data_IF_221901823792
#
_entry.id   IF_221901823792
#
_cell.length_a   1.000
_cell.length_b   1.000
_cell.length_c   1.000
_cell.angle_alpha   90.00
_cell.angle_beta   90.00
_cell.angle_gamma   90.00
#
_symmetry.space_group_name_H-M   'P 1'
#
loop_
_entity.id
_entity.type
_entity.pdbx_description
1 polymer ?
#
# COMPACT_ATOMS: atom_id res chain seq x y z
N UNK A 1 -5.89 11.35 34.34
CA UNK A 1 -5.18 11.63 32.91
C UNK A 1 -5.94 9.94 32.52
N UNK A 2 -6.13 9.29 33.13
CA UNK A 2 -6.25 7.75 32.55
C UNK A 2 -8.03 7.81 32.49
N UNK A 3 -8.82 8.76 32.52
CA UNK A 3 -10.24 8.95 32.70
C UNK A 3 -10.26 9.19 31.09
N UNK A 4 -9.26 10.07 30.55
CA UNK A 4 -9.41 10.90 29.24
C UNK A 4 -8.96 9.20 28.10
N UNK A 5 -8.53 8.98 28.40
CA UNK A 5 -7.44 7.68 27.60
C UNK A 5 -8.97 6.97 27.12
N UNK A 6 -9.70 6.56 28.24
CA UNK A 6 -11.12 5.75 28.02
C UNK A 6 -12.23 6.21 27.27
N UNK A 7 -11.98 7.66 27.34
CA UNK A 7 -13.31 8.21 26.87
C UNK A 7 -12.89 8.39 25.56
N UNK A 8 -11.29 8.95 24.87
CA UNK A 8 -11.35 8.65 23.75
C UNK A 8 -10.97 7.45 22.81
N UNK A 9 -10.86 6.71 23.38
CA UNK A 9 -10.80 5.23 23.14
C UNK A 9 -12.16 4.81 22.89
N UNK A 10 -13.27 4.98 23.85
CA UNK A 10 -14.78 5.08 23.76
C UNK A 10 -15.35 5.67 22.50
N UNK A 11 -15.02 7.15 22.98
CA UNK A 11 -15.42 7.69 21.74
C UNK A 11 -15.15 7.44 20.16
N UNK A 12 -14.06 6.75 19.44
CA UNK A 12 -13.38 6.79 18.10
C UNK A 12 -14.12 4.96 18.57
N UNK A 13 -13.86 3.53 18.72
CA UNK A 13 -14.13 3.08 19.03
C UNK A 13 -15.72 2.31 18.77
N UNK A 14 -16.95 3.09 19.46
CA UNK A 14 -18.19 2.60 20.08
C UNK A 14 -18.52 2.58 18.84
N UNK A 15 -18.39 3.95 17.77
CA UNK A 15 -18.93 4.24 16.41
C UNK A 15 -18.56 3.08 15.13
N UNK A 16 -17.27 3.41 15.68
CA UNK A 16 -16.59 2.20 14.51
C UNK A 16 -17.08 0.74 14.76
N UNK A 17 -17.42 0.45 16.13
CA UNK A 17 -17.49 -0.76 15.94
C UNK A 17 -19.77 -1.32 15.80
N UNK A 18 -20.20 0.06 15.87
CA UNK A 18 -21.53 0.18 15.55
C UNK A 18 -21.12 -0.12 13.63
N UNK A 19 -20.20 0.61 13.02
CA UNK A 19 -20.49 0.49 11.60
C UNK A 19 -20.21 -0.55 10.97
N UNK A 20 -19.44 -1.25 11.81
CA UNK A 20 -19.00 -3.18 11.93
C UNK A 20 -20.19 -3.49 11.79
N UNK A 21 -21.18 -3.57 12.87
CA UNK A 21 -22.47 -3.85 12.62
C UNK A 21 -23.62 -4.11 12.05
N UNK A 22 -23.57 -2.65 11.78
CA UNK A 22 -23.85 -2.41 10.68
C UNK A 22 -23.64 -2.64 8.87
N UNK A 23 -22.58 -2.93 8.93
CA UNK A 23 -22.01 -3.14 7.52
C UNK A 23 -22.11 -4.61 7.26
N UNK A 24 -22.17 -5.46 8.35
CA UNK A 24 -22.42 -6.93 8.14
C UNK A 24 -23.48 -7.02 7.96
N UNK A 25 -24.50 -6.34 8.56
CA UNK A 25 -26.13 -6.77 8.41
C UNK A 25 -26.67 -6.32 7.00
N UNK A 26 -25.73 -5.39 6.50
CA UNK A 26 -26.22 -4.53 5.39
C UNK A 26 -25.06 -5.45 4.19
N UNK A 27 -24.40 -6.10 4.40
CA UNK A 27 -23.81 -7.11 3.11
C UNK A 27 -24.35 -8.51 3.52
N UNK A 28 -25.37 -8.59 4.38
CA UNK A 28 -25.97 -10.03 4.67
C UNK A 28 -26.91 -9.58 3.63
N UNK A 29 -27.71 -8.47 3.85
CA UNK A 29 -29.34 -7.59 3.06
C UNK A 29 -28.68 -7.83 1.29
N UNK A 30 -27.71 -7.27 1.21
CA UNK A 30 -27.05 -6.68 -0.35
C UNK A 30 -27.07 -8.30 -0.74
N UNK A 31 -26.36 -9.03 -0.14
CA UNK A 31 -25.65 -10.17 -0.97
C UNK A 31 -26.91 -11.18 -0.82
N UNK A 32 -27.86 -11.13 -0.46
CA UNK A 32 -29.65 -11.68 -0.87
C UNK A 32 -30.43 -10.70 -2.02
N UNK A 33 -30.37 -9.51 -1.91
CA UNK A 33 -30.66 -9.12 -3.03
C UNK A 33 -29.99 -9.26 -4.25
N UNK A 34 -28.54 -9.16 -3.99
CA UNK A 34 -27.41 -9.68 -5.64
C UNK A 34 -27.67 -11.25 -6.24
N UNK A 35 -28.17 -12.02 -5.57
CA UNK A 35 -28.42 -13.22 -5.80
C UNK A 35 -30.31 -13.01 -6.57
N UNK A 36 -30.93 -12.22 -5.85
CA UNK A 36 -32.24 -11.79 -6.56
C UNK A 36 -32.30 -11.15 -8.39
N UNK A 37 -31.28 -10.19 -7.93
CA UNK A 37 -31.22 -9.64 -9.06
C UNK A 37 -30.40 -10.11 -10.02
N UNK A 38 -29.40 -11.60 -9.52
CA UNK A 38 -28.53 -11.77 -10.39
C UNK A 38 -26.90 -11.34 -10.63
N UNK A 39 -26.85 -9.98 -9.92
CA UNK A 39 -25.29 -9.49 -9.71
C UNK A 39 -24.51 -10.33 -9.47
N UNK A 40 -24.95 -11.34 -8.43
CA UNK A 40 -23.63 -12.34 -7.95
C UNK A 40 -23.49 -13.16 -9.04
N UNK A 41 -24.46 -13.79 -9.63
CA UNK A 41 -24.21 -14.47 -11.33
C UNK A 41 -23.15 -13.94 -11.90
N UNK A 42 -23.77 -12.34 -12.07
CA UNK A 42 -22.96 -11.66 -13.34
C UNK A 42 -20.88 -11.66 -12.58
N UNK A 43 -21.14 -11.44 -11.25
CA UNK A 43 -19.60 -11.14 -10.38
C UNK A 43 -18.90 -12.15 -10.55
N UNK A 44 -19.78 -13.86 -10.58
CA UNK A 44 -19.12 -15.32 -10.99
C UNK A 44 -18.52 -15.16 -12.05
N UNK A 45 -19.11 -14.79 -13.10
CA UNK A 45 -19.43 -14.73 -14.62
C UNK A 45 -17.61 -14.16 -15.04
N UNK A 46 -17.69 -12.79 -14.42
CA UNK A 46 -17.08 -11.98 -14.62
C UNK A 46 -15.29 -12.31 -14.57
N UNK A 47 -15.29 -13.63 -13.94
CA UNK A 47 -14.20 -13.78 -14.12
C UNK A 47 -13.37 -14.85 -15.10
N UNK A 48 -15.03 -14.68 -15.93
CA UNK A 48 -14.54 -16.02 -16.97
C UNK A 48 -13.77 -15.38 -18.34
N UNK A 49 -12.60 -15.87 -19.37
CA UNK A 49 -12.13 -15.18 -19.96
C UNK A 49 -13.18 -14.26 -21.03
N UNK A 50 -14.28 -14.91 -21.23
CA UNK A 50 -15.41 -14.43 -22.52
C UNK A 50 -16.31 -13.26 -21.99
N UNK A 51 -16.06 -12.86 -20.16
CA UNK A 51 -17.05 -11.65 -19.71
C UNK A 51 -16.16 -10.41 -19.68
N UNK A 52 -14.82 -10.51 -20.69
CA UNK A 52 -13.38 -9.54 -20.45
C UNK A 52 -14.36 -8.04 -20.59
N UNK A 53 -15.20 -7.97 -21.77
CA UNK A 53 -15.76 -6.66 -22.01
C UNK A 53 -16.77 -6.10 -20.99
N UNK A 54 -17.26 -7.01 -19.85
CA UNK A 54 -17.93 -6.90 -18.70
C UNK A 54 -17.54 -6.85 -17.36
N UNK A 55 -16.43 -7.51 -17.32
CA UNK A 55 -15.65 -8.09 -16.16
C UNK A 55 -15.56 -6.61 -14.73
N UNK A 56 -15.90 -5.79 -14.68
CA UNK A 56 -15.77 -4.67 -14.21
C UNK A 56 -16.50 -4.24 -13.51
N UNK A 57 -16.58 -4.35 -12.24
CA UNK A 57 -17.56 -4.01 -11.18
C UNK A 57 -17.58 -2.57 -10.72
N UNK A 58 -18.43 -1.94 -10.84
CA UNK A 58 -18.60 -0.36 -10.47
C UNK A 58 -19.39 -0.08 -9.52
N UNK A 59 -18.98 0.32 -8.05
CA UNK A 59 -19.64 0.04 -7.03
C UNK A 59 -19.84 1.46 -6.37
N UNK A 60 -20.83 1.84 -6.76
CA UNK A 60 -21.28 3.91 -5.82
C UNK A 60 -20.94 3.35 -4.15
N UNK A 61 -20.26 4.23 -3.25
CA UNK A 61 -20.04 4.59 -2.32
C UNK A 61 -20.84 5.19 -1.73
N UNK A 62 -21.92 4.67 -0.38
CA UNK A 62 -23.26 5.04 0.35
C UNK A 62 -22.55 5.81 1.09
N UNK A 63 -21.12 5.00 1.60
CA UNK A 63 -21.00 5.43 2.95
C UNK A 63 -19.29 4.91 3.56
N UNK A 64 -18.75 5.35 4.10
CA UNK A 64 -17.14 4.96 4.73
C UNK A 64 -16.56 5.10 6.01
N UNK A 65 -16.39 4.36 6.50
CA UNK A 65 -15.49 4.46 7.82
C UNK A 65 -14.47 3.60 8.04
N UNK A 66 -13.44 4.20 8.85
CA UNK A 66 -11.98 3.51 9.63
C UNK A 66 -12.12 3.86 10.69
N UNK A 67 -11.31 3.01 11.81
CA UNK A 67 -11.15 3.02 13.03
C UNK A 67 -9.60 3.90 13.04
N UNK A 68 -9.37 3.89 12.20
CA UNK A 68 -8.05 4.72 12.30
C UNK A 68 -7.48 4.77 10.72
N UNK A 69 -6.98 6.50 10.63
CA UNK A 69 -7.06 6.77 8.97
C UNK A 69 -5.62 6.45 8.29
N UNK A 70 -4.70 5.97 9.51
CA UNK A 70 -3.32 5.88 9.31
C UNK A 70 -2.95 4.03 8.65
N UNK A 71 -4.08 3.25 8.32
CA UNK A 71 -3.87 1.73 8.50
C UNK A 71 -4.78 1.54 6.94
N UNK A 72 -4.12 0.87 6.24
CA UNK A 72 -5.26 0.48 4.91
C UNK A 72 -6.63 0.49 5.24
N UNK A 73 -7.33 1.14 4.74
CA UNK A 73 -8.69 0.25 4.84
C UNK A 73 -9.16 -0.59 3.82
N UNK A 74 -9.25 -1.73 4.64
CA UNK A 74 -10.37 -3.24 3.45
C UNK A 74 -11.52 -2.65 2.66
N UNK A 75 -11.85 -3.48 1.81
CA UNK A 75 -13.35 -2.90 0.84
C UNK A 75 -14.55 -2.99 2.22
N UNK A 76 -14.00 -3.83 3.26
CA UNK A 76 -15.08 -3.48 4.73
C UNK A 76 -15.31 -2.11 5.37
N UNK A 77 -14.61 -1.41 4.68
CA UNK A 77 -14.42 0.22 5.42
C UNK A 77 -15.92 0.98 4.60
N UNK A 78 -16.13 0.40 3.29
CA UNK A 78 -16.79 1.22 2.71
C UNK A 78 -17.76 0.04 2.63
N UNK A 79 -19.68 1.00 2.36
CA UNK A 79 -20.75 0.82 2.45
C UNK A 79 -21.01 1.03 0.94
N UNK A 80 -21.49 0.04 0.39
CA UNK A 80 -21.59 0.70 -1.12
C UNK A 80 -22.77 -0.95 -1.87
N UNK A 81 -22.74 -0.20 -3.21
CA UNK A 81 -24.15 -0.76 -3.66
C UNK A 81 -23.66 -0.60 -4.95
N UNK A 82 -24.05 -1.92 -5.91
CA UNK A 82 -23.67 -2.25 -7.16
C UNK A 82 -24.34 -0.91 -8.38
N UNK A 83 -23.39 -0.80 -9.18
CA UNK A 83 -24.07 0.29 -10.27
C UNK A 83 -24.59 -0.35 -11.31
N UNK A 84 -23.04 -0.99 -11.84
CA UNK A 84 -22.86 -1.58 -13.04
C UNK A 84 -21.56 -2.46 -13.76
N UNK A 85 -22.12 -3.07 -14.61
CA UNK A 85 -20.90 -3.68 -15.33
C UNK A 85 -20.20 -3.03 -16.39
N UNK A 86 -18.77 -2.80 -16.45
CA UNK A 86 -18.11 -2.43 -17.30
C UNK A 86 -16.69 -2.60 -18.28
N UNK A 87 -15.92 -2.24 -19.32
CA UNK A 87 -15.37 -2.32 -19.58
C UNK A 87 -13.61 -2.37 -18.51
N UNK A 88 -12.85 -3.32 -18.71
CA UNK A 88 -11.24 -2.95 -17.68
C UNK A 88 -10.90 -1.89 -18.36
N UNK A 89 -10.89 -1.23 -19.48
CA UNK A 89 -10.51 0.07 -19.69
C UNK A 89 -10.92 1.27 -19.18
N UNK A 90 -11.94 1.34 -18.10
CA UNK A 90 -12.30 1.62 -17.21
C UNK A 90 -11.51 2.54 -16.16
N UNK A 91 -10.73 1.32 -15.74
CA UNK A 91 -9.41 1.79 -14.84
C UNK A 91 -8.43 2.35 -14.85
N UNK A 92 -8.42 2.79 -16.69
CA UNK A 92 -7.41 3.84 -17.39
C UNK A 92 -7.56 5.11 -17.11
N UNK A 93 -8.70 5.25 -17.03
CA UNK A 93 -9.27 7.00 -16.69
C UNK A 93 -8.60 7.12 -15.85
N UNK A 94 -8.56 8.57 -15.52
CA UNK A 94 -7.71 9.64 -15.17
C UNK A 94 -7.95 9.88 -13.60
N UNK A 95 -9.43 9.48 -13.76
CA UNK A 95 -10.24 9.73 -12.40
C UNK A 95 -10.33 8.46 -11.59
N UNK A 96 -9.50 7.52 -12.04
CA UNK A 96 -8.77 6.21 -11.84
C UNK A 96 -7.87 6.10 -10.88
N UNK A 97 -7.71 5.17 -9.55
CA UNK A 97 -6.10 5.03 -9.29
C UNK A 97 -6.34 3.99 -8.33
N UNK A 98 -5.50 2.92 -8.34
CA UNK A 98 -5.44 1.62 -7.78
C UNK A 98 -5.22 1.86 -6.09
N UNK A 99 -6.01 1.48 -5.77
CA UNK A 99 -6.21 1.59 -4.42
C UNK A 99 -6.10 0.36 -3.18
N UNK A 100 -6.21 -1.08 -3.73
CA UNK A 100 -5.84 -2.23 -2.85
C UNK A 100 -5.41 -3.53 -4.32
N UNK A 101 -5.48 -4.76 -4.41
CA UNK A 101 -5.52 -6.00 -4.81
C UNK A 101 -5.48 -7.08 -3.58
N UNK A 102 -6.37 -7.45 -4.09
CA UNK A 102 -6.64 -8.95 -3.02
C UNK A 102 -5.76 -10.11 -4.18
N UNK A 103 -5.69 -11.55 -3.17
CA UNK A 103 -5.86 -13.02 -4.19
C UNK A 103 -6.71 -12.84 -5.55
N UNK A 104 -7.42 -12.42 -5.40
CA UNK A 104 -8.45 -12.33 -6.70
C UNK A 104 -9.05 -11.05 -7.43
N UNK A 105 -9.00 -10.17 -6.98
CA UNK A 105 -9.50 -8.81 -7.95
C UNK A 105 -7.93 -7.47 -7.63
N UNK A 106 -8.39 -6.72 -8.35
CA UNK A 106 -7.48 -5.16 -8.08
C UNK A 106 -8.36 -4.34 -7.75
N UNK A 107 -8.75 -3.53 -6.67
CA UNK A 107 -9.68 -2.43 -6.42
C UNK A 107 -8.79 -1.65 -6.54
N UNK A 108 -9.77 -0.49 -7.73
CA UNK A 108 -9.58 1.06 -7.87
C UNK A 108 -10.38 2.01 -7.33
N UNK A 109 -10.57 3.32 -7.01
CA UNK A 109 -10.78 4.49 -6.65
C UNK A 109 -10.93 5.25 -7.50
N UNK A 110 -12.19 5.64 -7.42
CA UNK A 110 -12.88 6.89 -8.68
C UNK A 110 -13.01 8.14 -7.67
N UNK A 111 -12.49 9.29 -8.30
CA UNK A 111 -12.71 10.18 -7.38
C UNK A 111 -13.36 11.40 -8.23
N UNK A 112 -13.97 12.19 -7.57
CA UNK A 112 -14.86 13.14 -8.71
C UNK A 112 -13.75 14.41 -8.89
N UNK A 113 -13.04 14.25 -7.82
CA UNK A 113 -11.97 15.59 -7.89
C UNK A 113 -10.76 15.67 -7.66
N UNK A 114 -9.69 15.42 -8.43
CA UNK A 114 -8.78 15.52 -8.56
C UNK A 114 -7.06 15.45 -7.77
N UNK A 115 -8.16 16.23 -6.25
CA UNK A 115 -6.88 17.04 -5.16
C UNK A 115 -6.75 15.90 -4.41
N UNK A 116 -5.72 14.92 -4.39
CA UNK A 116 -5.54 14.50 -2.85
C UNK A 116 -4.39 15.02 -2.04
N UNK A 117 -5.12 16.02 -0.82
CA UNK A 117 -3.89 16.60 0.45
C UNK A 117 -4.41 15.95 1.43
N UNK A 118 -3.16 14.75 1.36
CA UNK A 118 -3.01 14.08 2.42
C UNK A 118 -1.50 13.51 2.32
N UNK A 119 -1.08 13.12 3.71
CA UNK A 119 0.61 12.70 3.40
C UNK A 119 0.85 11.37 3.17
N UNK A 120 -0.39 10.86 3.05
CA UNK A 120 -0.67 9.25 2.37
C UNK A 120 -1.66 9.26 1.25
N UNK A 121 -1.17 8.68 0.24
CA UNK A 121 -1.97 8.74 -1.07
C UNK A 121 -3.43 7.78 -0.41
N UNK A 122 -3.48 6.64 -0.12
CA UNK A 122 -4.40 5.77 0.40
C UNK A 122 -5.42 6.40 1.50
N UNK A 123 -5.07 7.81 2.16
CA UNK A 123 -5.48 8.39 2.90
C UNK A 123 -6.33 9.47 1.76
N UNK A 124 -5.93 9.89 1.41
CA UNK A 124 -6.04 10.79 0.30
C UNK A 124 -7.59 10.42 -0.70
N UNK A 125 -7.51 8.65 -1.22
CA UNK A 125 -8.08 7.86 -1.83
C UNK A 125 -9.57 7.81 -1.49
N UNK A 126 -8.63 7.32 0.32
CA UNK A 126 -10.30 6.83 0.94
C UNK A 126 -11.20 8.46 0.98
N UNK A 127 -10.58 9.59 1.40
CA UNK A 127 -10.94 10.72 1.97
C UNK A 127 -11.70 11.51 0.78
N UNK A 128 -11.56 11.34 0.11
CA UNK A 128 -12.54 11.92 -1.52
C UNK A 128 -12.99 10.71 -2.75
N UNK A 129 -13.07 9.09 -1.76
CA UNK A 129 -13.18 7.96 -2.68
C UNK A 129 -15.36 8.37 -3.19
N UNK A 130 -15.58 8.42 -4.56
CA UNK A 130 -17.15 8.66 -5.01
C UNK A 130 -17.20 7.43 -5.00
N UNK A 131 -16.44 6.43 -6.26
CA UNK A 131 -17.01 4.57 -6.60
C UNK A 131 -15.47 3.74 -6.27
N UNK A 132 -16.14 2.57 -5.53
CA UNK A 132 -14.84 1.52 -5.73
C UNK A 132 -15.12 0.56 -6.80
N UNK A 133 -14.21 0.17 -8.00
CA UNK A 133 -13.81 -0.53 -9.32
C UNK A 133 -13.23 -1.73 -9.22
N UNK A 134 -13.87 -2.61 -9.11
CA UNK A 134 -13.48 -3.83 -8.74
C UNK A 134 -13.11 -4.66 -9.96
N UNK A 135 -11.74 -5.17 -10.49
CA UNK A 135 -12.04 -5.87 -11.69
C UNK A 135 -10.92 -7.16 -11.22
N UNK A 136 -11.69 -8.58 -11.87
CA UNK A 136 -11.14 -9.44 -11.47
C UNK A 136 -9.22 -9.63 -11.87
N UNK A 137 -8.01 -10.67 -11.32
CA UNK A 137 -6.99 -10.23 -10.90
C UNK A 137 -6.24 -10.79 -12.62
N UNK A 138 -7.53 -11.56 -13.26
CA UNK A 138 -7.31 -12.42 -14.36
C UNK A 138 -7.12 -10.98 -15.43
N UNK A 139 -8.32 -10.05 -15.20
CA UNK A 139 -8.48 -9.30 -16.59
C UNK A 139 -7.34 -8.14 -16.40
N UNK A 140 -7.07 -7.77 -15.19
CA UNK A 140 -6.22 -6.94 -14.77
C UNK A 140 -5.00 -7.21 -15.19
N UNK A 141 -4.39 -8.37 -15.04
CA UNK A 141 -3.15 -8.75 -15.90
C UNK A 141 -3.07 -8.86 -17.10
N UNK A 142 -4.24 -9.18 -17.88
CA UNK A 142 -4.40 -8.70 -19.17
C UNK A 142 -4.19 -7.60 -19.48
N UNK A 143 -5.32 -6.85 -19.18
CA UNK A 143 -5.55 -5.05 -19.47
C UNK A 143 -3.75 -4.74 -19.33
N UNK A 144 -3.22 -4.86 -18.17
CA UNK A 144 -1.60 -4.85 -17.84
C UNK A 144 -0.67 -4.80 -18.79
N UNK A 145 -0.70 -5.96 -19.75
CA UNK A 145 0.07 -6.73 -20.98
C UNK A 145 -0.22 -6.03 -21.82
N UNK A 146 -1.31 -5.28 -22.49
CA UNK A 146 -2.23 -4.85 -23.25
C UNK A 146 -1.49 -3.40 -22.89
N UNK A 147 -1.20 -2.78 -22.33
CA UNK A 147 -0.56 -1.82 -22.01
C UNK A 147 0.69 -1.33 -22.56
N UNK A 148 0.66 -0.62 -23.97
CA UNK A 148 2.34 -0.42 -24.15
C UNK A 148 3.12 0.30 -23.40
N UNK A 149 4.43 -0.59 -23.31
CA UNK A 149 5.28 0.16 -22.46
C UNK A 149 6.16 1.62 -22.95
N UNK A 150 5.57 2.82 -22.86
CA UNK A 150 6.58 4.02 -23.26
C UNK A 150 7.75 4.25 -23.81
N UNK A 151 8.54 3.35 -23.21
CA UNK A 151 9.86 3.68 -22.49
C UNK A 151 10.57 4.21 -21.56
N UNK A 152 9.47 4.87 -20.76
CA UNK A 152 9.80 5.69 -19.40
C UNK A 152 10.42 4.88 -18.71
N UNK A 153 11.87 5.61 -17.83
CA UNK A 153 12.73 5.04 -16.89
C UNK A 153 11.96 4.71 -15.54
N UNK A 154 12.14 3.93 -15.30
CA UNK A 154 11.51 3.43 -13.83
C UNK A 154 12.83 3.43 -12.84
N UNK A 155 12.54 4.55 -11.65
CA UNK A 155 13.64 4.59 -11.01
C UNK A 155 12.99 4.39 -9.29
N UNK A 156 13.47 3.73 -8.53
CA UNK A 156 13.40 2.96 -7.23
C UNK A 156 13.58 4.11 -6.39
N UNK A 157 13.21 4.60 -5.65
CA UNK A 157 13.42 5.15 -4.66
C UNK A 157 13.28 4.79 -3.21
N UNK A 158 14.36 3.54 -2.45
CA UNK A 158 14.41 3.11 -1.43
C UNK A 158 14.63 3.49 -0.42
N UNK A 159 14.39 3.75 0.91
CA UNK A 159 14.68 4.77 1.87
C UNK A 159 14.10 3.70 2.97
N UNK A 160 14.91 4.73 4.48
CA UNK A 160 14.63 4.56 5.72
C UNK A 160 13.73 5.15 6.58
N UNK A 161 12.59 4.90 6.19
CA UNK A 161 11.48 5.33 6.61
C UNK A 161 11.01 7.25 6.46
N UNK A 162 10.12 7.46 6.27
CA UNK A 162 9.51 8.94 6.32
C UNK A 162 10.73 9.91 5.79
N UNK A 163 10.70 9.57 4.52
CA UNK A 163 11.29 10.16 3.12
C UNK A 163 10.18 10.26 2.24
N UNK A 164 9.03 9.70 2.75
CA UNK A 164 7.72 10.04 1.67
C UNK A 164 7.30 8.64 0.84
N UNK A 165 7.67 7.70 0.94
CA UNK A 165 6.96 6.23 0.09
C UNK A 165 6.19 5.71 1.08
N UNK A 166 4.87 4.74 0.37
CA UNK A 166 4.30 4.28 0.38
C UNK A 166 3.38 3.44 -0.62
N UNK A 167 3.63 2.25 -1.22
CA UNK A 167 2.47 1.47 -1.64
C UNK A 167 3.05 -0.30 -2.19
N UNK A 168 4.49 -0.28 -1.94
CA UNK A 168 4.96 -1.90 -2.73
C UNK A 168 4.57 -2.91 -1.98
N UNK A 169 4.68 -3.08 -0.16
CA UNK A 169 4.89 -4.20 0.48
C UNK A 169 3.76 -5.06 0.50
N UNK A 170 3.38 -5.51 -0.45
CA UNK A 170 1.85 -6.58 -0.36
C UNK A 170 1.93 -7.95 -0.86
N UNK A 171 3.22 -7.93 -1.45
CA UNK A 171 3.17 -8.87 -2.64
C UNK A 171 4.08 -9.83 -2.80
N UNK A 172 4.13 -11.01 -2.02
CA UNK A 172 5.03 -12.48 -2.83
C UNK A 172 4.12 -13.28 -2.80
N UNK A 173 5.42 -14.51 -3.49
CA UNK A 173 5.41 -15.57 -4.44
C UNK A 173 5.28 -15.28 -6.07
N UNK A 174 5.25 -16.44 -6.83
CA UNK A 174 5.67 -16.45 -8.28
C UNK A 174 4.30 -15.43 -9.01
N UNK A 175 3.18 -15.99 -8.33
CA UNK A 175 2.03 -14.11 -9.16
C UNK A 175 2.35 -13.25 -8.41
N UNK A 176 3.09 -13.16 -7.34
CA UNK A 176 3.60 -11.41 -6.91
C UNK A 176 5.10 -11.07 -7.78
N UNK A 177 5.13 -11.64 -8.28
CA UNK A 177 6.19 -10.68 -9.97
C UNK A 177 5.37 -10.46 -11.11
N UNK A 178 4.61 -10.96 -11.50
CA UNK A 178 3.75 -10.56 -12.74
C UNK A 178 2.52 -9.40 -11.92
N UNK A 179 1.96 -9.97 -10.69
CA UNK A 179 1.41 -8.67 -10.18
C UNK A 179 2.06 -7.82 -10.17
N UNK A 180 3.36 -7.53 -9.20
CA UNK A 180 4.59 -6.23 -9.01
C UNK A 180 4.46 -5.47 -10.17
N UNK A 181 5.00 -6.18 -11.62
CA UNK A 181 5.48 -5.58 -12.77
C UNK A 181 3.99 -5.09 -13.21
N UNK A 182 2.69 -5.96 -13.36
CA UNK A 182 1.36 -5.01 -13.51
C UNK A 182 1.02 -3.92 -12.61
N UNK A 183 1.23 -3.95 -11.69
CA UNK A 183 0.81 -2.76 -10.83
C UNK A 183 1.90 -1.72 -10.77
N UNK A 184 2.81 -2.05 -11.01
CA UNK A 184 3.91 -0.50 -11.62
C UNK A 184 3.19 0.09 -12.65
N UNK A 185 3.26 -0.83 -13.70
CA UNK A 185 2.42 -0.31 -15.11
C UNK A 185 1.26 0.56 -14.41
N UNK A 186 0.72 -0.21 -14.05
CA UNK A 186 -0.88 0.50 -13.52
C UNK A 186 -0.70 1.75 -13.31
N UNK A 187 0.12 1.60 -12.38
CA UNK A 187 0.40 3.22 -11.20
C UNK A 187 1.24 3.81 -12.43
N UNK A 188 2.07 3.59 -12.91
CA UNK A 188 3.05 4.35 -14.02
C UNK A 188 2.00 4.53 -15.27
N UNK A 189 0.71 4.69 -15.33
CA UNK A 189 -0.02 5.16 -16.36
C UNK A 189 0.12 6.65 -16.94
N UNK A 190 0.46 6.80 -18.23
CA UNK A 190 0.52 8.31 -18.87
C UNK A 190 -0.82 8.76 -18.14
N UNK A 191 -0.81 10.08 -17.24
CA UNK A 191 -1.94 10.76 -16.97
C UNK A 191 -1.88 12.17 -18.63
N UNK A 192 -3.34 11.72 -18.68
CA UNK A 192 -3.32 12.52 -19.86
C UNK A 192 -3.45 14.30 -19.86
N UNK A 193 -3.95 14.68 -18.50
CA UNK A 193 -3.87 16.11 -17.96
C UNK A 193 -1.70 16.68 -18.28
N UNK A 194 -0.97 15.95 -18.31
CA UNK A 194 0.23 16.44 -18.39
C UNK A 194 1.02 16.82 -19.39
N UNK A 195 0.15 16.68 -20.46
CA UNK A 195 0.68 17.07 -22.11
C UNK A 195 1.77 16.68 -22.52
N UNK A 196 2.88 16.52 -21.62
CA UNK A 196 4.53 15.82 -21.57
C UNK A 196 4.59 14.73 -21.41
N UNK A 197 6.20 14.46 -23.00
CA UNK A 197 6.39 13.13 -22.39
C UNK A 197 6.62 12.84 -21.44
N UNK A 198 6.92 11.91 -20.40
CA UNK A 198 6.92 11.20 -19.49
C UNK A 198 8.41 10.43 -19.76
N UNK A 199 9.27 11.05 -18.60
CA UNK A 199 10.37 10.69 -19.30
C UNK A 199 11.11 9.58 -18.22
N UNK A 200 10.50 9.47 -16.90
CA UNK A 200 10.93 8.62 -15.87
C UNK A 200 9.35 8.88 -14.66
N UNK A 201 9.25 7.90 -14.44
CA UNK A 201 8.96 7.10 -13.16
C UNK A 201 9.76 7.23 -12.03
N UNK A 202 9.41 7.85 -10.94
CA UNK A 202 10.15 7.99 -9.68
C UNK A 202 8.96 7.02 -8.41
N UNK A 203 9.14 5.75 -8.08
CA UNK A 203 8.45 4.86 -7.14
C UNK A 203 9.27 5.20 -5.38
N UNK A 204 7.91 5.53 -5.03
CA UNK A 204 9.18 5.76 -3.64
C UNK A 204 8.08 4.53 -2.54
N UNK A 205 8.85 3.35 -2.12
CA UNK A 205 8.43 2.25 -1.80
C UNK A 205 8.47 2.35 0.11
N UNK A 206 8.60 1.89 0.67
CA UNK A 206 7.91 2.06 2.23
C UNK A 206 8.81 1.21 2.96
N UNK A 207 9.55 1.54 4.34
CA UNK A 207 10.51 1.59 5.05
C UNK A 207 11.06 -0.38 5.33
N UNK A 208 10.42 -1.22 5.46
CA UNK A 208 10.61 -2.82 5.18
C UNK A 208 10.66 -2.92 3.10
N UNK A 209 10.92 -1.75 2.20
CA UNK A 209 10.70 -2.42 0.92
C UNK A 209 12.49 -3.11 0.00
N UNK A 210 13.20 -2.54 1.04
CA UNK A 210 14.34 -3.64 0.72
C UNK A 210 14.76 -4.65 1.07
N UNK A 211 13.68 -5.35 1.20
CA UNK A 211 13.44 -6.79 1.55
C UNK A 211 12.82 -7.56 0.22
N UNK A 212 12.14 -6.57 -1.08
CA UNK A 212 12.02 -7.05 -1.94
C UNK A 212 12.96 -6.10 -2.98
N UNK A 213 14.04 -5.37 -2.59
CA UNK A 213 14.69 -5.19 -3.83
C UNK A 213 15.35 -6.10 -5.07
N UNK A 214 15.49 -7.69 -4.61
CA UNK A 214 16.12 -8.80 -5.58
C UNK A 214 14.76 -9.14 -6.43
N UNK A 215 13.45 -8.68 -6.21
CA UNK A 215 12.50 -8.75 -6.96
C UNK A 215 12.20 -7.84 -7.62
N UNK A 216 12.37 -6.64 -7.28
CA UNK A 216 12.73 -5.69 -8.15
C UNK A 216 13.68 -5.11 -9.52
N UNK A 217 14.89 -5.33 -9.01
CA UNK A 217 16.01 -5.91 -9.96
C UNK A 217 15.85 -6.81 -10.84
N UNK A 218 15.01 -8.06 -10.41
CA UNK A 218 14.66 -9.17 -11.65
C UNK A 218 13.19 -8.79 -12.27
N UNK A 219 12.55 -8.14 -11.70
CA UNK A 219 11.34 -7.56 -12.64
C UNK A 219 11.48 -6.61 -13.56
N UNK A 220 12.93 -5.51 -13.34
CA UNK A 220 12.81 -4.27 -13.85
C UNK A 220 14.43 -4.33 -13.62
N UNK A 221 15.06 -5.25 -14.41
CA UNK A 221 16.06 -5.30 -14.42
C UNK A 221 17.22 -3.36 -14.83
N UNK A 222 16.42 -2.85 -15.76
CA UNK A 222 16.89 -1.46 -16.26
C UNK A 222 16.67 -0.40 -15.73
N UNK A 223 15.65 -0.89 -14.10
CA UNK A 223 15.43 0.19 -13.38
C UNK A 223 16.58 1.00 -12.52
N UNK A 224 16.62 1.98 -12.55
CA UNK A 224 17.76 3.09 -11.54
C UNK A 224 17.56 3.19 -9.91
N UNK A 225 17.83 2.43 -9.41
CA UNK A 225 17.68 1.79 -7.77
C UNK A 225 18.76 3.15 -7.18
N UNK A 226 17.67 4.13 -5.96
CA UNK A 226 18.75 4.85 -5.24
C UNK A 226 18.18 3.82 -3.57
N UNK A 227 19.22 4.01 -2.64
CA UNK A 227 19.18 3.70 -1.33
C UNK A 227 19.49 5.64 -0.59
N UNK A 228 18.68 6.14 -0.47
CA UNK A 228 18.63 7.22 0.62
C UNK A 228 18.89 6.77 1.85
N UNK A 229 20.12 7.22 2.78
CA UNK A 229 20.30 7.15 4.11
C UNK A 229 20.66 8.07 4.68
N UNK A 230 19.90 8.20 5.66
CA UNK A 230 20.12 8.80 7.01
C UNK A 230 21.25 8.97 8.37
N UNK A 231 21.80 9.81 9.14
CA UNK A 231 22.16 9.47 10.07
C UNK A 231 20.69 8.86 10.97
N UNK A 232 21.43 7.40 11.49
CA UNK A 232 19.99 5.98 12.46
C UNK A 232 19.48 7.42 13.69
N UNK A 233 20.39 8.32 14.36
CA UNK A 233 19.61 8.95 15.36
C UNK A 233 18.84 10.09 14.96
N UNK A 234 19.00 10.43 13.86
CA UNK A 234 18.17 11.43 13.39
C UNK A 234 16.85 10.97 12.97
N UNK A 235 16.90 9.62 12.02
CA UNK A 235 15.85 9.19 11.89
C UNK A 235 15.00 8.31 13.33
N UNK A 236 15.40 7.72 13.95
CA UNK A 236 15.03 7.56 15.67
C UNK A 236 13.89 9.19 15.91
N UNK A 237 14.69 10.37 16.09
CA UNK A 237 14.45 11.53 16.42
C UNK A 237 13.11 11.85 15.59
N UNK A 238 13.25 11.57 14.44
CA UNK A 238 12.05 11.92 13.00
C UNK A 238 10.87 10.78 13.35
N UNK A 239 10.89 9.73 13.64
CA UNK A 239 9.99 8.77 13.83
C UNK A 239 9.30 9.00 15.29
N UNK A 240 10.03 9.40 15.83
CA UNK A 240 9.66 9.81 17.51
C UNK A 240 8.24 10.66 17.02
N UNK A 241 8.54 11.55 16.33
CA UNK A 241 8.09 13.17 16.34
C UNK A 241 6.22 12.64 15.49
N UNK A 242 6.47 11.50 15.19
CA UNK A 242 5.47 10.47 15.02
C UNK A 242 4.71 9.50 15.55
N UNK A 243 5.41 9.04 16.32
CA UNK A 243 4.78 8.13 17.06
C UNK A 243 3.59 9.48 18.45
N UNK A 244 4.82 10.03 18.70
CA UNK A 244 3.83 11.23 19.27
C UNK A 244 2.31 12.18 18.66
N UNK A 245 2.42 12.01 17.52
CA UNK A 245 1.15 12.12 16.74
C UNK A 245 0.53 11.26 16.36
N UNK A 246 0.76 9.92 16.35
CA UNK A 246 -0.06 8.47 15.93
C UNK A 246 -0.56 7.57 17.47
N UNK A 247 -1.04 7.81 18.06
CA UNK A 247 -1.52 7.53 19.04
C UNK A 247 -1.25 5.69 19.30
N UNK A 248 -2.29 5.47 18.15
CA UNK A 248 -2.34 3.53 18.05
C UNK A 248 -1.04 3.08 17.73
N UNK A 249 0.29 3.79 17.07
CA UNK A 249 1.42 3.33 16.59
C UNK A 249 2.06 3.70 18.48
N UNK A 250 1.97 4.50 18.66
CA UNK A 250 2.50 4.37 20.65
C UNK A 250 1.81 3.24 21.25
N UNK A 251 1.30 3.27 20.86
CA UNK A 251 0.34 2.00 22.05
C UNK A 251 0.81 0.49 21.54
N UNK A 252 0.73 0.27 20.21
CA UNK A 252 1.28 -0.76 19.70
C UNK A 252 2.94 -1.26 20.28
N UNK A 253 3.57 0.26 20.25
CA UNK A 253 5.06 0.27 20.28
C UNK A 253 5.15 -0.30 21.54
N UNK A 254 4.51 0.86 22.50
CA UNK A 254 4.33 0.58 24.22
C UNK A 254 4.07 -0.91 24.59
N UNK A 255 2.76 -1.45 23.62
CA UNK A 255 2.21 -3.30 23.96
C UNK A 255 3.10 -4.26 23.58
N UNK A 256 4.27 -4.11 22.79
CA UNK A 256 4.48 -4.85 21.89
C UNK A 256 6.47 -4.93 22.37
N UNK A 257 6.63 -5.66 22.29
CA UNK A 257 8.75 -5.87 22.23
C UNK A 257 8.60 -5.60 20.88
N UNK A 258 9.32 -4.22 20.95
CA UNK A 258 9.85 -3.54 18.83
C UNK A 258 10.56 -4.54 18.45
N UNK A 259 11.44 -5.45 19.28
CA UNK A 259 12.19 -6.78 18.92
C UNK A 259 11.44 -7.82 18.39
N UNK A 260 10.31 -7.97 19.01
CA UNK A 260 9.33 -9.20 18.51
C UNK A 260 8.67 -8.53 17.23
N UNK A 261 8.23 -7.17 17.06
CA UNK A 261 7.38 -6.87 16.08
C UNK A 261 8.21 -7.26 14.77
N UNK A 262 9.88 -6.45 14.98
CA UNK A 262 10.86 -6.77 13.82
C UNK A 262 11.03 -8.40 13.61
N UNK A 263 11.31 -8.93 14.22
CA UNK A 263 11.39 -10.32 14.11
C UNK A 263 10.13 -10.88 13.64
N UNK A 264 8.96 -10.56 13.96
CA UNK A 264 7.88 -11.26 13.53
C UNK A 264 7.56 -10.94 12.15
N UNK A 265 8.00 -10.01 11.13
CA UNK A 265 7.86 -9.07 10.35
C UNK A 265 9.26 -9.87 9.18
N UNK A 266 10.17 -10.46 9.72
CA UNK A 266 11.66 -11.16 9.35
C UNK A 266 10.98 -12.48 9.29
N UNK A 267 10.38 -12.98 10.34
CA UNK A 267 9.34 -14.21 10.13
C UNK A 267 8.58 -14.35 8.68
N UNK A 268 7.86 -13.73 8.85
CA UNK A 268 6.80 -13.30 7.68
C UNK A 268 6.97 -13.22 6.86
N UNK A 269 8.64 -12.48 6.17
CA UNK A 269 9.39 -13.02 4.91
C UNK A 269 10.26 -14.07 4.47
N UNK A 270 10.18 -14.98 5.87
CA UNK A 270 10.97 -16.32 5.28
C UNK A 270 12.30 -15.85 5.89
N UNK A 271 12.87 -14.60 6.17
CA UNK A 271 14.02 -14.77 6.88
C UNK A 271 14.26 -14.85 8.23
N UNK A 272 14.70 -16.17 8.41
CA UNK A 272 15.22 -17.03 9.73
C UNK A 272 16.15 -16.84 10.43
N UNK A 273 17.32 -16.38 9.51
CA UNK A 273 18.49 -15.95 10.19
C UNK A 273 19.40 -14.86 9.56
N UNK A 274 19.60 -13.94 10.69
CA UNK A 274 20.05 -12.74 10.88
C UNK A 274 20.58 -12.75 12.21
N UNK A 275 21.97 -13.09 12.40
CA UNK A 275 22.97 -12.76 13.17
C UNK A 275 23.13 -11.06 13.33
N UNK A 276 22.00 -10.45 13.49
CA UNK A 276 21.99 -9.10 13.46
C UNK A 276 22.32 -8.46 14.33
N UNK A 277 23.23 -8.13 15.35
CA UNK A 277 24.04 -8.11 16.32
C UNK A 277 23.39 -6.71 16.85
N UNK A 278 22.82 -5.75 15.81
CA UNK A 278 22.23 -3.84 16.50
C UNK A 278 21.29 -4.67 17.48
N UNK A 279 20.31 -6.02 17.44
CA UNK A 279 19.04 -5.69 18.25
C UNK A 279 19.72 -6.51 19.77
N UNK A 280 20.86 -7.03 19.77
CA UNK A 280 21.39 -6.86 21.20
C UNK A 280 21.95 -5.84 22.12
N UNK A 281 22.15 -4.63 21.64
CA UNK A 281 22.47 -3.52 21.77
C UNK A 281 21.53 -2.43 22.39
N UNK A 282 22.27 -2.24 23.44
CA UNK A 282 20.81 -1.35 24.81
C UNK A 282 20.51 0.08 24.23
N UNK A 283 19.29 -0.09 23.51
CA UNK A 283 18.99 1.68 22.76
C UNK A 283 18.00 1.97 24.12
N UNK A 284 18.55 3.49 24.34
CA UNK A 284 17.01 3.73 24.97
C UNK A 284 15.75 3.25 24.32
N UNK A 285 14.47 2.92 25.23
CA UNK A 285 13.47 2.43 24.40
C UNK A 285 12.65 3.56 23.34
N UNK A 286 12.65 4.89 23.78
CA UNK A 286 11.94 5.79 22.86
C UNK A 286 12.67 6.00 21.61
N UNK A 287 13.60 5.71 21.35
CA UNK A 287 14.97 5.30 20.07
C UNK A 287 14.92 4.42 19.28
N UNK A 288 14.11 3.35 20.23
CA UNK A 288 14.74 1.49 19.35
C UNK A 288 13.98 1.48 18.21
N UNK A 289 12.72 1.63 18.58
CA UNK A 289 12.23 1.79 17.02
C UNK A 289 12.97 2.02 15.84
N UNK A 290 13.23 3.14 15.71
CA UNK A 290 13.69 4.24 14.78
C UNK A 290 15.41 3.71 14.21
N UNK A 291 15.52 3.75 15.53
CA UNK A 291 17.26 3.46 15.46
C UNK A 291 17.44 1.55 14.39
N UNK A 292 16.68 0.46 15.13
CA UNK A 292 16.51 -0.56 14.51
C UNK A 292 16.37 -1.02 13.22
N UNK A 293 15.50 0.15 12.67
CA UNK A 293 14.88 0.35 11.65
C UNK A 293 15.70 0.78 10.49
N UNK A 294 16.46 2.38 10.72
CA UNK A 294 17.00 2.70 10.33
C UNK A 294 18.53 1.68 10.08
N UNK A 295 19.19 1.11 10.90
CA UNK A 295 20.12 -0.12 10.98
C UNK A 295 19.74 -1.31 9.89
N UNK A 296 18.74 -1.47 9.82
CA UNK A 296 17.99 -2.61 9.52
C UNK A 296 17.83 -2.58 8.44
N UNK A 297 17.33 -1.27 7.41
CA UNK A 297 17.64 -1.32 6.14
C UNK A 297 18.70 -0.92 5.30
N UNK A 298 19.80 -0.53 6.15
CA UNK A 298 20.91 0.02 5.89
C UNK A 298 21.76 -1.81 5.81
N UNK A 299 21.54 -2.74 6.14
CA UNK A 299 22.23 -3.85 6.28
C UNK A 299 21.37 -4.76 5.09
N UNK A 300 20.44 -4.40 5.11
CA UNK A 300 19.72 -4.95 3.77
C UNK A 300 20.31 -3.94 1.99
N UNK A 301 20.44 -3.10 2.67
CA UNK A 301 21.16 -2.27 1.47
C UNK A 301 22.58 -2.86 1.46
N UNK A 302 23.39 -3.19 2.52
CA UNK A 302 24.78 -3.46 2.20
C UNK A 302 25.00 -5.29 1.87
N UNK A 303 23.33 -6.09 1.85
CA UNK A 303 23.57 -6.95 1.74
C UNK A 303 23.15 -7.28 -0.12
N UNK A 304 22.74 -6.07 -0.67
CA UNK A 304 22.17 -5.99 -1.87
C UNK A 304 23.56 -5.57 -2.89
N UNK A 305 24.36 -4.95 -2.00
CA UNK A 305 25.33 -4.24 -2.57
C UNK A 305 26.39 -5.84 -2.53
N UNK A 306 26.63 -6.84 -1.63
CA UNK A 306 27.04 -7.81 -1.69
C UNK A 306 26.60 -9.07 -2.88
N UNK A 307 25.49 -9.22 -3.06
CA UNK A 307 24.81 -9.76 -4.51
C UNK A 307 25.17 -8.92 -5.41
N UNK A 308 25.53 -8.00 -5.97
CA UNK A 308 26.07 -7.47 -6.69
C UNK A 308 24.78 -6.32 -7.60
N UNK A 309 23.56 -6.34 -6.54
CA UNK A 309 22.66 -5.31 -7.35
C UNK A 309 23.19 -4.12 -7.11
N UNK A 310 23.04 -3.33 -8.43
CA UNK A 310 23.20 -2.40 -9.02
C UNK A 310 22.22 -0.96 -7.96
N UNK A 311 22.52 -0.58 -6.80
CA UNK A 311 21.68 0.07 -5.85
C UNK A 311 23.20 1.43 -5.74
N UNK A 312 22.24 3.05 -5.92
CA UNK A 312 23.49 3.89 -5.47
C UNK A 312 22.94 4.71 -4.31
N UNK A 313 23.83 4.28 -3.21
CA UNK A 313 23.27 5.02 -1.71
C UNK A 313 23.44 6.87 -2.05
N UNK A 314 22.42 7.76 -1.45
CA UNK A 314 22.26 9.24 -1.28
C UNK A 314 21.74 9.18 0.04
N UNK A 315 23.38 10.24 0.55
CA UNK A 315 22.69 10.70 2.04
C UNK A 315 22.17 11.87 1.84
N UNK A 316 21.25 11.60 2.75
CA UNK A 316 19.93 12.97 3.10
C UNK A 316 20.60 13.65 4.22
N UNK A 317 21.26 14.63 4.19
CA UNK A 317 21.79 14.98 5.04
C UNK A 317 21.63 16.78 4.33
N UNK A 318 20.91 18.04 5.30
CA UNK A 318 20.83 19.01 4.96
C UNK A 318 22.59 19.47 5.27
N UNK A 319 23.12 20.17 4.06
CA UNK A 319 24.22 20.70 3.96
C UNK A 319 24.18 21.73 5.01
N UNK A 320 25.05 22.29 6.08
CA UNK A 320 25.01 23.21 6.96
C UNK A 320 24.91 24.40 6.02
#
# INVERSE_FOLDING_TARGET
MEVYKYLEFFGIFAPWALFMTFNYFYNVIRSLYWIYTGVHQQVTDSEKPESYNRSVEVKKILFRRTIDGYIKHPESAFLTVHETFVNPERVLQDDCSLYAMTPTEAIFIQVKNRIFLHDFLWMGQFAVADKLISIPLNHFNKLAEEMEDEGAKIIFLHNQGRCGGTLVTALFKETARRMFRNTIRMLCKPYGALGERIVAYVIQPMLLDMVCIEMVQEVFPEAVQFFIYRNPIEVSISLRRIEEILTPIKVMINLSNVASIVRLSLEFIGEHNTEYRAWTYPIHPEFQFGFRGACFTTYYYLEALKRGINIHGVRYEQYP
#
